data_IF_476385629469
#
_entry.id   IF_476385629469
#
_cell.length_a   1.000
_cell.length_b   1.000
_cell.length_c   1.000
_cell.angle_alpha   90.00
_cell.angle_beta   90.00
_cell.angle_gamma   90.00
#
_symmetry.space_group_name_H-M   'P 1'
#
loop_
_entity.id
_entity.type
_entity.pdbx_description
1 polymer ?
#
# COMPACT_ATOMS: atom_id res chain seq x y z
N UNK A 1 -63.30 25.97 -4.67
CA UNK A 1 -62.16 26.71 -4.83
C UNK A 1 -61.27 26.48 -6.13
N UNK A 2 -60.97 27.64 -6.25
CA UNK A 2 -60.51 27.97 -7.84
C UNK A 2 -58.95 26.98 -8.02
N UNK A 3 -58.67 26.42 -9.22
CA UNK A 3 -58.94 26.83 -10.47
C UNK A 3 -57.66 27.23 -11.03
N UNK A 4 -56.64 26.72 -12.16
CA UNK A 4 -55.96 26.56 -12.62
C UNK A 4 -54.85 27.04 -13.26
N UNK A 5 -53.32 27.41 -13.41
CA UNK A 5 -52.31 27.71 -14.65
C UNK A 5 -52.01 28.95 -14.91
N UNK A 6 -51.48 30.25 -14.87
CA UNK A 6 -51.04 31.27 -15.73
C UNK A 6 -49.51 31.17 -14.91
N UNK A 7 -48.60 31.87 -15.84
CA UNK A 7 -47.75 31.74 -17.17
C UNK A 7 -46.74 32.84 -17.52
N UNK A 8 -45.41 32.86 -17.54
CA UNK A 8 -44.37 33.04 -17.96
C UNK A 8 -43.74 34.87 -18.38
N UNK A 9 -43.11 34.85 -18.14
CA UNK A 9 -42.11 36.36 -18.76
C UNK A 9 -42.11 36.91 -17.31
N UNK A 10 -41.07 37.79 -16.90
CA UNK A 10 -40.00 38.46 -17.51
C UNK A 10 -38.56 38.10 -16.79
N UNK A 11 -37.28 38.89 -17.32
CA UNK A 11 -36.59 38.93 -17.78
C UNK A 11 -35.07 38.64 -18.55
N UNK A 12 -34.92 38.75 -19.60
CA UNK A 12 -33.47 38.39 -20.35
C UNK A 12 -32.33 39.18 -20.20
N UNK A 13 -31.20 38.92 -19.54
CA UNK A 13 -29.54 39.27 -20.37
C UNK A 13 -29.53 40.65 -19.38
N UNK A 14 -28.02 41.35 -19.56
CA UNK A 14 -27.04 40.32 -20.18
C UNK A 14 -25.87 40.19 -19.28
N UNK A 15 -24.72 39.42 -20.08
CA UNK A 15 -23.42 38.68 -19.30
C UNK A 15 -22.35 39.97 -18.80
N UNK A 16 -21.69 39.60 -17.79
CA UNK A 16 -20.44 40.92 -17.51
C UNK A 16 -19.72 39.36 -17.05
N UNK A 17 -18.23 39.98 -17.50
CA UNK A 17 -17.62 38.61 -17.05
C UNK A 17 -16.41 39.27 -16.11
N UNK A 18 -16.81 38.66 -15.10
CA UNK A 18 -15.64 39.06 -13.96
C UNK A 18 -14.89 38.17 -13.34
N UNK A 19 -13.33 37.92 -14.11
CA UNK A 19 -12.20 37.35 -13.45
C UNK A 19 -11.93 37.90 -11.95
N UNK A 20 -12.40 36.94 -10.87
CA UNK A 20 -11.90 36.82 -9.73
C UNK A 20 -10.49 36.33 -9.45
N UNK A 21 -9.54 37.34 -8.96
CA UNK A 21 -8.38 36.92 -8.70
C UNK A 21 -8.34 36.21 -7.37
N UNK A 22 -6.96 35.16 -7.44
CA UNK A 22 -7.14 34.10 -6.88
C UNK A 22 -6.38 34.75 -5.77
N UNK A 23 -6.96 34.37 -4.26
CA UNK A 23 -6.41 34.68 -2.98
C UNK A 23 -4.53 34.70 -3.18
N UNK A 24 -4.34 35.84 -2.31
CA UNK A 24 -2.52 35.71 -2.53
C UNK A 24 -1.89 34.56 -1.07
N UNK A 25 -1.40 34.23 -1.70
CA UNK A 25 -0.21 33.83 -0.47
C UNK A 25 -0.48 32.48 0.79
N UNK A 26 -1.06 31.30 -0.37
CA UNK A 26 -0.16 30.19 0.62
C UNK A 26 1.05 30.31 0.86
N UNK A 27 1.97 30.17 1.62
CA UNK A 27 3.45 29.89 1.69
C UNK A 27 4.11 28.95 0.70
N UNK A 28 4.81 29.31 -0.26
CA UNK A 28 5.20 28.44 -1.39
C UNK A 28 6.40 28.16 0.11
N UNK A 29 6.36 27.06 -0.19
CA UNK A 29 7.76 26.20 0.72
C UNK A 29 9.11 26.36 0.37
N UNK A 30 9.94 27.54 0.84
CA UNK A 30 10.79 28.04 0.41
C UNK A 30 11.96 26.72 0.53
N UNK A 31 12.68 26.62 -1.01
CA UNK A 31 13.64 25.55 -1.31
C UNK A 31 14.40 25.30 -0.26
N UNK A 32 14.51 24.36 0.45
CA UNK A 32 15.83 23.89 1.48
C UNK A 32 16.12 22.69 0.42
N UNK A 33 17.54 22.45 0.67
CA UNK A 33 18.40 21.50 -0.35
C UNK A 33 18.16 20.92 -1.56
N UNK A 34 18.94 21.37 -2.10
CA UNK A 34 19.72 20.14 -3.61
C UNK A 34 20.75 19.12 -3.16
N UNK A 35 19.52 18.37 -2.29
CA UNK A 35 19.61 16.92 -2.24
C UNK A 35 19.16 15.92 -2.66
N UNK A 36 19.56 14.77 -3.01
CA UNK A 36 18.81 13.86 -4.16
C UNK A 36 17.37 13.78 -3.22
N UNK A 37 16.59 13.02 -4.14
CA UNK A 37 15.29 13.03 -3.29
C UNK A 37 15.61 11.52 -3.20
N UNK A 38 15.67 10.49 -2.12
CA UNK A 38 15.52 9.32 -1.24
C UNK A 38 15.46 8.86 -2.24
N UNK A 39 15.58 7.15 -2.56
CA UNK A 39 15.43 5.89 -3.55
C UNK A 39 14.25 5.53 -2.47
N UNK A 40 12.66 5.37 -3.08
CA UNK A 40 11.70 4.68 -2.70
C UNK A 40 11.59 3.68 -2.95
N UNK A 41 11.50 2.38 -2.30
CA UNK A 41 11.42 1.33 -2.91
C UNK A 41 10.22 0.00 -1.93
N UNK A 42 9.55 -0.91 -2.61
CA UNK A 42 8.33 -1.65 -1.85
C UNK A 42 8.94 -3.13 -2.06
N UNK A 43 8.94 -3.87 -1.22
CA UNK A 43 8.79 -5.12 -1.14
C UNK A 43 7.62 -5.68 -1.22
N UNK A 44 7.28 -6.78 -2.39
CA UNK A 44 6.13 -7.02 -2.97
C UNK A 44 6.43 -8.98 -2.67
N UNK A 45 5.37 -8.93 -2.28
CA UNK A 45 5.39 -10.82 -2.62
C UNK A 45 3.74 -11.28 -1.88
N UNK A 46 3.61 -12.04 -1.84
CA UNK A 46 2.44 -13.08 -1.20
C UNK A 46 2.38 -13.12 0.44
N UNK A 47 1.66 -13.80 0.52
CA UNK A 47 1.33 -14.22 2.17
C UNK A 47 2.52 -15.21 2.59
N UNK A 48 3.19 -15.44 3.62
CA UNK A 48 4.06 -15.40 4.20
C UNK A 48 5.64 -16.26 3.44
N UNK A 49 5.34 -15.12 2.15
CA UNK A 49 6.43 -15.50 1.24
C UNK A 49 8.26 -15.42 1.88
N UNK A 50 8.01 -14.56 2.87
CA UNK A 50 9.61 -14.10 3.82
C UNK A 50 9.51 -12.93 3.87
N UNK A 51 8.54 -11.57 3.41
CA UNK A 51 8.82 -10.26 3.42
C UNK A 51 9.84 -10.15 4.76
N UNK A 52 9.28 -10.32 5.89
CA UNK A 52 9.29 -9.61 7.20
C UNK A 52 11.06 -10.28 7.43
N UNK A 53 11.05 -11.72 7.11
CA UNK A 53 12.83 -11.97 7.23
C UNK A 53 13.31 -11.35 6.20
N UNK A 54 13.59 -11.15 5.01
CA UNK A 54 14.06 -10.54 4.30
C UNK A 54 14.48 -8.61 4.70
N UNK A 55 13.31 -8.54 4.87
CA UNK A 55 13.28 -6.87 5.77
C UNK A 55 14.60 -6.64 7.65
N UNK A 56 14.53 -7.96 7.99
CA UNK A 56 15.35 -7.86 9.02
C UNK A 56 16.79 -8.15 8.40
N UNK A 57 17.00 -8.91 7.39
CA UNK A 57 17.97 -9.02 6.50
C UNK A 57 18.94 -7.59 5.98
N UNK A 58 17.69 -6.80 5.31
CA UNK A 58 18.37 -5.60 4.92
C UNK A 58 18.89 -4.30 5.86
N UNK A 59 17.76 -4.28 7.23
CA UNK A 59 18.25 -3.77 8.37
C UNK A 59 19.55 -3.88 8.64
N UNK A 60 20.09 -5.33 8.73
CA UNK A 60 21.23 -5.48 9.23
C UNK A 60 22.56 -5.67 8.33
N UNK A 61 21.89 -5.62 6.97
CA UNK A 61 23.07 -5.36 6.29
C UNK A 61 23.11 -3.79 5.68
N UNK A 62 22.06 -3.10 5.27
CA UNK A 62 21.88 -1.52 5.42
C UNK A 62 21.44 -0.70 6.28
N UNK A 63 22.39 -0.57 7.58
CA UNK A 63 21.63 0.26 8.97
C UNK A 63 21.84 1.86 8.48
N UNK A 64 21.46 2.11 7.35
CA UNK A 64 21.68 3.15 6.68
C UNK A 64 20.59 3.85 5.98
N UNK A 65 19.67 2.61 6.09
CA UNK A 65 18.35 2.50 5.31
C UNK A 65 17.18 2.45 6.08
N UNK A 66 16.03 3.15 5.50
CA UNK A 66 15.06 3.47 6.32
C UNK A 66 14.07 2.39 6.24
N UNK A 67 13.73 1.62 6.73
CA UNK A 67 12.92 0.58 6.42
C UNK A 67 11.35 0.91 7.24
N UNK A 68 10.38 1.08 6.47
CA UNK A 68 8.75 1.03 7.17
C UNK A 68 8.08 -0.64 7.20
N UNK A 69 8.23 -1.35 8.28
CA UNK A 69 7.53 -2.17 8.15
C UNK A 69 5.74 -2.41 7.96
N UNK A 70 5.12 -3.39 7.84
CA UNK A 70 3.44 -3.61 7.14
C UNK A 70 3.04 -3.24 9.38
N UNK A 71 2.43 -2.63 9.36
CA UNK A 71 1.61 -2.48 10.78
C UNK A 71 0.46 -3.43 11.21
N UNK A 72 0.63 -4.97 10.86
CA UNK A 72 0.23 -6.10 11.22
C UNK A 72 -0.44 -6.33 12.48
N UNK A 73 -0.01 -6.03 13.63
CA UNK A 73 0.27 -5.57 15.15
C UNK A 73 -0.78 -4.61 15.69
N UNK A 74 -0.91 -3.39 14.34
CA UNK A 74 -2.42 -2.80 14.65
C UNK A 74 -3.38 -3.15 14.33
N UNK A 75 -3.54 -3.99 13.13
CA UNK A 75 -4.91 -4.83 12.61
C UNK A 75 -5.22 -5.44 13.57
N UNK A 76 -4.74 -6.76 14.43
CA UNK A 76 -5.01 -7.59 14.74
C UNK A 76 -5.05 -7.08 16.17
N UNK A 77 -4.83 -5.69 16.63
CA UNK A 77 -5.77 -4.92 17.90
C UNK A 77 -6.29 -3.79 17.75
N UNK A 78 -7.31 -3.28 17.02
CA UNK A 78 -8.28 -2.18 17.30
C UNK A 78 -8.53 -1.62 18.35
N UNK A 79 -7.43 -0.45 18.59
CA UNK A 79 -7.86 0.21 20.08
C UNK A 79 -8.80 1.11 20.45
N UNK A 80 -9.30 1.20 20.93
CA UNK A 80 -10.56 2.63 21.38
C UNK A 80 -9.50 3.37 21.45
N UNK A 81 -9.74 4.78 20.74
CA UNK A 81 -9.69 5.92 20.75
C UNK A 81 -10.24 6.61 22.81
N UNK A 82 -9.64 6.27 23.30
CA UNK A 82 -9.66 6.65 24.92
C UNK A 82 -10.35 8.27 24.58
N UNK A 83 -11.31 8.53 25.26
CA UNK A 83 -11.55 10.28 25.99
C UNK A 83 -10.19 10.50 27.27
N UNK A 84 -10.14 11.31 27.41
CA UNK A 84 -9.05 11.75 28.70
C UNK A 84 -8.93 11.00 29.66
N UNK A 85 -10.10 10.86 30.20
CA UNK A 85 -10.43 9.86 31.60
C UNK A 85 -10.34 8.02 31.85
N UNK A 86 -10.06 7.85 31.03
CA UNK A 86 -9.86 6.00 31.25
C UNK A 86 -8.35 5.55 30.72
N UNK A 87 -7.72 5.38 31.85
CA UNK A 87 -6.00 4.84 31.77
C UNK A 87 -6.06 3.71 31.52
N UNK A 88 -6.78 3.29 30.64
CA UNK A 88 -6.45 1.71 29.85
C UNK A 88 -7.05 1.39 28.72
N UNK A 89 -5.67 1.13 27.75
CA UNK A 89 -6.30 0.93 26.32
C UNK A 89 -6.90 -0.33 26.06
N UNK A 90 -8.63 -0.49 26.03
CA UNK A 90 -9.05 -1.46 25.87
C UNK A 90 -9.20 -1.89 24.62
N UNK A 91 -9.18 -3.22 23.81
CA UNK A 91 -8.90 -3.96 22.63
C UNK A 91 -10.43 -3.82 21.91
N UNK A 92 -10.42 -3.30 21.13
CA UNK A 92 -11.86 -3.43 20.09
C UNK A 92 -12.40 -4.95 19.47
N UNK A 93 -10.87 -5.33 18.85
CA UNK A 93 -10.69 -6.39 18.06
C UNK A 93 -9.80 -6.64 17.20
N UNK A 94 -9.82 -8.16 16.71
CA UNK A 94 -9.08 -8.65 15.55
C UNK A 94 -9.56 -8.19 14.18
N UNK A 95 -8.98 -7.28 13.69
CA UNK A 95 -9.36 -7.09 12.30
C UNK A 95 -9.37 -7.74 11.17
N UNK A 96 -8.20 -8.64 11.65
CA UNK A 96 -7.49 -9.41 10.30
C UNK A 96 -7.97 -10.59 10.18
N UNK A 97 -8.53 -11.15 11.89
CA UNK A 97 -8.82 -12.34 11.96
C UNK A 97 -10.63 -11.84 11.62
N UNK A 98 -11.58 -11.33 11.42
CA UNK A 98 -12.66 -10.56 11.30
C UNK A 98 -12.76 -11.23 10.05
N UNK A 99 -11.65 -10.67 9.70
CA UNK A 99 -11.99 -10.24 7.43
C UNK A 99 -11.44 -11.97 7.00
N UNK A 100 -10.75 -12.91 7.87
CA UNK A 100 -10.76 -14.42 7.14
C UNK A 100 -12.04 -15.07 8.03
N UNK A 101 -12.71 -14.92 9.75
CA UNK A 101 -13.84 -15.42 9.32
C UNK A 101 -14.51 -15.20 8.66
N UNK A 102 -15.29 -14.17 8.16
CA UNK A 102 -16.41 -13.95 7.42
C UNK A 102 -15.73 -12.87 6.22
N UNK A 103 -15.40 -12.96 5.05
CA UNK A 103 -14.56 -12.55 3.89
C UNK A 103 -15.63 -11.08 3.76
N UNK A 104 -16.75 -11.25 3.47
CA UNK A 104 -17.98 -10.70 2.63
C UNK A 104 -18.67 -9.71 3.52
N UNK A 105 -18.25 -9.69 4.94
CA UNK A 105 -18.68 -8.88 5.73
C UNK A 105 -17.49 -7.68 6.30
N UNK A 106 -16.29 -8.20 6.06
CA UNK A 106 -15.24 -7.18 6.71
C UNK A 106 -14.17 -6.92 6.01
N UNK A 107 -14.24 -7.30 4.77
CA UNK A 107 -13.41 -7.34 3.60
C UNK A 107 -12.79 -5.80 3.12
N UNK A 108 -13.83 -5.18 3.12
CA UNK A 108 -13.84 -3.74 2.50
C UNK A 108 -13.54 -2.72 3.69
N UNK A 109 -14.07 -2.85 5.25
CA UNK A 109 -13.22 -2.64 6.49
C UNK A 109 -11.66 -2.69 6.45
N UNK A 110 -11.47 -3.92 6.37
CA UNK A 110 -9.92 -4.57 6.17
C UNK A 110 -9.19 -3.41 5.47
N UNK A 111 -9.65 -3.61 3.77
CA UNK A 111 -9.16 -3.31 3.07
C UNK A 111 -8.93 -1.65 3.06
N UNK A 112 -9.87 -1.31 3.63
CA UNK A 112 -9.69 0.54 3.73
C UNK A 112 -8.83 1.02 4.91
N UNK A 113 -8.93 0.26 6.32
CA UNK A 113 -7.99 0.43 7.23
C UNK A 113 -6.42 0.01 6.97
N UNK A 114 -6.16 -1.39 6.74
CA UNK A 114 -4.88 -1.56 5.78
C UNK A 114 -4.23 -0.31 4.54
N UNK A 115 -5.10 0.08 3.74
CA UNK A 115 -4.51 1.19 2.87
C UNK A 115 -4.27 2.48 3.63
N UNK A 116 -5.10 2.73 4.66
CA UNK A 116 -4.80 3.81 5.44
C UNK A 116 -3.95 4.05 6.47
N UNK A 117 -3.69 2.91 7.16
CA UNK A 117 -2.48 2.79 7.90
C UNK A 117 -1.46 2.51 7.04
N UNK A 118 -1.21 1.87 5.91
CA UNK A 118 -0.02 2.01 5.60
C UNK A 118 0.12 3.40 4.51
N UNK A 119 -0.62 4.07 4.16
CA UNK A 119 -0.94 5.64 3.51
C UNK A 119 -0.13 6.39 4.78
N UNK A 120 -0.43 6.47 6.10
CA UNK A 120 0.22 7.15 6.88
C UNK A 120 1.74 6.60 7.10
N UNK A 121 2.09 5.69 7.17
CA UNK A 121 3.23 5.13 6.82
C UNK A 121 4.05 5.99 5.56
N UNK A 122 3.71 5.80 4.63
CA UNK A 122 4.35 5.91 3.46
C UNK A 122 4.03 8.05 3.44
N UNK A 123 3.53 8.69 4.32
CA UNK A 123 3.35 9.89 4.49
C UNK A 123 4.36 10.60 5.33
N UNK A 124 4.56 9.56 6.15
CA UNK A 124 5.74 10.00 7.55
C UNK A 124 7.08 10.70 6.64
N UNK A 125 7.71 11.64 7.78
CA UNK A 125 8.88 12.58 7.11
C UNK A 125 9.67 11.37 7.26
N UNK A 126 10.80 11.51 6.36
CA UNK A 126 11.98 10.85 6.52
C UNK A 126 13.21 11.79 7.50
N UNK A 127 13.79 10.48 8.72
CA UNK A 127 14.48 11.15 9.72
C UNK A 127 15.16 12.24 9.28
N UNK A 128 15.76 13.14 9.69
CA UNK A 128 16.43 14.23 8.96
C UNK A 128 17.61 13.65 8.75
N UNK A 129 18.68 12.76 9.61
CA UNK A 129 19.92 12.14 9.72
C UNK A 129 20.01 11.42 8.29
N UNK A 130 19.33 11.50 7.70
CA UNK A 130 19.09 10.27 6.24
C UNK A 130 19.08 10.91 5.15
N UNK A 131 18.13 12.36 5.50
CA UNK A 131 18.35 13.48 4.38
C UNK A 131 19.96 14.29 4.11
N UNK A 132 20.51 13.88 5.32
CA UNK A 132 21.70 14.47 5.23
C UNK A 132 22.78 13.66 4.18
N UNK A 133 22.30 12.23 4.39
CA UNK A 133 23.59 11.21 3.78
C UNK A 133 23.44 11.63 2.02
N UNK A 134 22.61 12.11 1.47
CA UNK A 134 22.86 12.53 0.31
C UNK A 134 22.49 11.11 -0.61
N UNK A 135 22.16 9.69 -0.40
CA UNK A 135 21.98 8.70 -0.75
C UNK A 135 20.66 8.04 -0.27
N UNK A 136 20.04 8.23 0.77
CA UNK A 136 18.76 8.05 1.48
C UNK A 136 17.50 7.06 0.65
N UNK A 137 17.88 5.90 1.38
CA UNK A 137 17.14 4.65 0.97
C UNK A 137 15.99 4.47 1.75
N UNK A 138 14.92 4.22 1.31
CA UNK A 138 13.56 3.72 1.89
C UNK A 138 12.72 2.76 1.73
N UNK A 139 12.63 1.49 2.29
CA UNK A 139 11.96 0.45 1.83
C UNK A 139 10.74 0.28 2.60
N UNK A 140 9.46 0.04 1.82
CA UNK A 140 8.15 -0.32 2.56
C UNK A 140 7.93 -1.84 2.57
N UNK A 141 7.50 -2.36 3.77
CA UNK A 141 7.02 -3.84 3.29
C UNK A 141 5.37 -3.71 2.69
N UNK A 142 5.33 -4.37 1.42
CA UNK A 142 4.33 -3.86 0.80
C UNK A 142 3.92 -2.08 0.44
N UNK A 143 3.04 -1.83 -0.53
CA UNK A 143 2.71 -0.47 -0.92
C UNK A 143 1.24 -0.75 -1.26
N UNK A 144 1.02 0.68 -1.24
CA UNK A 144 -0.38 1.08 -1.33
C UNK A 144 -1.04 0.64 -2.57
N UNK A 145 -0.31 0.40 -3.17
CA UNK A 145 -0.15 -0.36 -5.26
C UNK A 145 -0.98 -1.48 -4.57
N UNK A 146 -0.68 -2.74 -4.13
CA UNK A 146 -0.76 -3.86 -3.35
C UNK A 146 -1.83 -3.97 -2.74
N UNK A 147 -2.64 -2.98 -2.11
CA UNK A 147 -3.56 -2.84 -1.14
C UNK A 147 -4.76 -2.78 -2.22
N UNK A 148 -4.78 -2.57 -3.38
CA UNK A 148 -5.52 -2.24 -4.66
C UNK A 148 -5.63 -3.56 -5.47
N UNK A 149 -4.22 -3.19 -6.11
CA UNK A 149 -3.41 -4.41 -7.31
C UNK A 149 -3.73 -6.06 -7.00
N UNK A 150 -3.24 -6.49 -5.92
CA UNK A 150 -3.24 -7.63 -5.60
C UNK A 150 -4.42 -7.93 -4.64
N UNK A 151 -4.72 -7.35 -3.50
CA UNK A 151 -5.53 -7.77 -2.15
C UNK A 151 -7.46 -7.20 -2.65
N UNK A 152 -7.79 -5.95 -2.44
CA UNK A 152 -8.80 -5.94 -2.73
C UNK A 152 -9.20 -6.25 -3.96
N UNK A 153 -8.41 -6.24 -5.27
CA UNK A 153 -8.88 -6.66 -6.40
C UNK A 153 -9.14 -8.17 -6.45
N UNK A 154 -8.69 -9.19 -5.87
CA UNK A 154 -8.82 -10.54 -5.64
C UNK A 154 -10.22 -10.66 -4.72
N UNK A 155 -10.75 -10.22 -3.47
CA UNK A 155 -11.54 -9.55 -2.60
C UNK A 155 -12.74 -9.43 -3.59
N UNK A 156 -12.57 -8.65 -5.05
CA UNK A 156 -13.40 -8.53 -5.54
C UNK A 156 -13.76 -9.53 -6.15
N UNK A 157 -12.72 -9.98 -7.29
CA UNK A 157 -12.63 -11.03 -7.72
C UNK A 157 -12.70 -12.36 -7.44
N UNK A 158 -13.01 -12.77 -6.44
CA UNK A 158 -13.46 -13.88 -5.61
C UNK A 158 -15.19 -13.71 -4.76
N UNK A 159 -15.71 -12.60 -4.68
CA UNK A 159 -16.89 -12.23 -4.61
C UNK A 159 -17.05 -11.58 -2.72
N UNK A 160 -16.13 -11.22 -2.15
CA UNK A 160 -16.05 -10.89 -0.79
C UNK A 160 -16.17 -9.05 -0.38
N UNK A 161 -15.94 -8.82 -2.17
CA UNK A 161 -16.38 -7.35 -2.16
C UNK A 161 -17.66 -7.32 -3.01
N UNK A 162 -18.64 -6.46 -2.76
CA UNK A 162 -19.66 -6.23 -3.90
C UNK A 162 -19.21 -5.44 -4.83
N UNK A 163 -19.87 -5.23 -5.96
CA UNK A 163 -19.87 -4.07 -7.05
C UNK A 163 -19.75 -2.59 -6.30
N UNK A 164 -20.42 -2.37 -5.10
CA UNK A 164 -20.63 -1.28 -4.61
C UNK A 164 -19.61 -0.65 -4.03
N UNK A 165 -19.09 -1.57 -3.15
CA UNK A 165 -17.81 -1.79 -2.17
C UNK A 165 -16.51 -1.32 -3.22
N UNK A 166 -16.44 -2.53 -4.00
CA UNK A 166 -15.80 -2.14 -4.98
C UNK A 166 -14.99 -0.89 -5.77
N UNK A 167 -16.59 -0.35 -6.32
CA UNK A 167 -16.73 0.69 -6.67
C UNK A 167 -15.96 2.17 -5.87
N UNK A 168 -16.58 1.81 -4.61
CA UNK A 168 -16.21 3.10 -3.59
C UNK A 168 -14.81 3.01 -3.52
N UNK A 169 -14.30 1.65 -3.13
CA UNK A 169 -12.78 1.82 -2.55
C UNK A 169 -12.11 2.39 -3.93
N UNK A 170 -12.48 2.01 -5.03
CA UNK A 170 -11.15 2.41 -5.94
C UNK A 170 -11.62 3.92 -6.33
N UNK A 171 -12.59 4.68 -6.08
CA UNK A 171 -12.91 5.64 -6.17
C UNK A 171 -11.98 6.68 -5.34
N UNK A 172 -12.11 6.38 -3.95
CA UNK A 172 -11.59 6.91 -2.37
C UNK A 172 -10.01 6.46 -2.83
N UNK A 173 -9.49 5.40 -3.07
CA UNK A 173 -8.33 5.20 -3.73
C UNK A 173 -7.29 5.85 -4.75
N UNK A 174 -8.25 5.88 -5.64
CA UNK A 174 -7.82 7.07 -6.58
C UNK A 174 -7.34 8.34 -6.42
N UNK A 175 -8.51 8.67 -6.23
CA UNK A 175 -8.68 10.47 -5.21
C UNK A 175 -7.37 10.73 -4.77
N UNK A 176 -6.93 9.86 -3.40
CA UNK A 176 -5.95 10.24 -2.29
C UNK A 176 -4.48 9.64 -3.03
N UNK A 177 -4.11 8.92 -3.78
CA UNK A 177 -3.16 8.42 -4.50
C UNK A 177 -3.09 9.68 -5.42
N UNK A 178 -3.71 10.68 -6.06
CA UNK A 178 -3.88 11.41 -6.64
C UNK A 178 -3.35 12.54 -6.25
N UNK A 179 -4.23 13.20 -4.77
CA UNK A 179 -3.79 14.14 -4.10
C UNK A 179 -2.32 14.47 -3.26
N UNK A 180 -1.87 12.93 -2.95
CA UNK A 180 -0.58 12.53 -2.62
C UNK A 180 0.56 11.88 -3.37
N UNK A 181 0.40 12.06 -5.47
CA UNK A 181 1.40 11.37 -6.06
C UNK A 181 2.88 12.12 -5.65
N UNK A 182 2.97 13.10 -5.44
CA UNK A 182 4.27 13.59 -5.21
C UNK A 182 4.89 13.24 -4.01
N UNK A 183 4.23 12.47 -3.44
CA UNK A 183 4.68 12.57 -1.39
C UNK A 183 4.44 10.98 -1.55
N UNK A 184 4.14 10.21 -2.53
CA UNK A 184 4.02 8.44 -2.76
C UNK A 184 4.70 7.60 -3.71
N UNK A 185 5.46 8.56 -4.62
CA UNK A 185 6.19 8.53 -5.26
C UNK A 185 6.81 6.96 -5.28
N UNK A 186 6.84 6.09 -5.71
CA UNK A 186 7.89 4.57 -5.82
C UNK A 186 8.91 4.93 -6.95
N UNK A 187 10.34 4.30 -6.55
CA UNK A 187 11.21 4.00 -7.66
C UNK A 187 11.55 2.69 -8.20
N UNK A 188 11.24 1.82 -7.34
CA UNK A 188 11.46 0.48 -7.70
C UNK A 188 10.82 -0.26 -6.50
N UNK A 189 10.38 -1.40 -7.32
CA UNK A 189 9.88 -2.66 -6.71
C UNK A 189 10.39 -3.63 -6.66
N UNK A 190 10.83 -4.48 -4.74
CA UNK A 190 11.76 -5.71 -4.57
C UNK A 190 10.41 -7.06 -4.69
N UNK A 191 10.28 -7.85 -5.68
CA UNK A 191 9.48 -8.99 -6.05
C UNK A 191 10.09 -10.41 -5.39
N UNK A 192 9.54 -10.36 -4.02
CA UNK A 192 9.86 -11.80 -3.57
C UNK A 192 9.01 -13.14 -4.38
N UNK A 193 9.44 -13.76 -4.90
CA UNK A 193 8.73 -14.40 -5.77
C UNK A 193 8.84 -16.07 -5.24
N UNK A 194 7.75 -17.00 -4.65
CA UNK A 194 7.85 -18.22 -4.43
C UNK A 194 6.66 -18.72 -4.83
N UNK A 195 6.60 -20.22 -5.11
CA UNK A 195 5.58 -20.65 -5.39
C UNK A 195 4.42 -21.06 -4.12
N UNK A 196 2.94 -20.80 -4.20
CA UNK A 196 1.57 -21.20 -3.46
C UNK A 196 2.02 -21.83 -2.21
N UNK A 197 2.84 -23.38 -2.96
CA UNK A 197 2.69 -24.33 -2.16
C UNK A 197 4.20 -24.17 -0.75
N UNK A 198 5.35 -23.75 -1.26
CA UNK A 198 6.10 -22.64 -0.39
C UNK A 198 5.64 -22.03 0.09
N UNK A 199 4.47 -21.08 0.16
CA UNK A 199 4.27 -20.18 0.51
C UNK A 199 3.28 -20.43 2.07
N UNK A 200 2.28 -21.75 1.25
CA UNK A 200 1.58 -22.16 2.79
C UNK A 200 2.22 -23.07 3.20
N UNK A 201 3.71 -23.34 2.63
CA UNK A 201 4.29 -24.44 4.17
C UNK A 201 4.86 -23.18 5.07
N UNK A 202 5.40 -22.48 4.56
CA UNK A 202 5.97 -21.00 5.29
C UNK A 202 4.75 -20.53 6.18
N UNK A 203 3.09 -20.06 5.86
CA UNK A 203 2.50 -19.98 6.68
C UNK A 203 2.12 -21.11 7.73
N UNK A 204 2.02 -22.21 7.59
CA UNK A 204 1.89 -23.52 8.34
C UNK A 204 2.81 -23.34 9.45
N UNK A 205 4.12 -22.81 9.29
CA UNK A 205 5.68 -22.64 9.95
C UNK A 205 5.16 -21.94 11.36
N UNK A 206 4.67 -20.56 10.32
CA UNK A 206 4.89 -19.41 11.36
C UNK A 206 3.60 -19.46 12.39
N UNK A 207 2.52 -20.56 12.23
CA UNK A 207 1.15 -20.83 13.15
C UNK A 207 0.11 -19.33 13.57
N UNK A 208 0.24 -18.89 12.64
CA UNK A 208 -0.29 -17.33 13.06
C UNK A 208 -1.90 -17.59 12.99
N UNK A 209 -2.75 -17.46 14.37
CA UNK A 209 -3.78 -18.16 14.55
C UNK A 209 -4.76 -17.60 13.23
N UNK A 210 -4.83 -16.18 13.43
CA UNK A 210 -6.22 -15.55 11.93
C UNK A 210 -6.11 -16.10 10.63
N UNK A 211 -4.53 -17.07 9.95
CA UNK A 211 -4.12 -17.36 8.83
C UNK A 211 -4.36 -18.56 8.46
N UNK A 212 -4.77 -19.80 9.96
CA UNK A 212 -5.08 -20.90 9.67
C UNK A 212 -6.19 -21.62 8.88
N UNK A 213 -6.96 -20.76 8.53
CA UNK A 213 -8.25 -21.60 7.52
C UNK A 213 -7.73 -20.71 5.89
N UNK A 214 -6.20 -20.47 5.72
CA UNK A 214 -5.72 -20.00 4.46
C UNK A 214 -5.43 -20.95 3.64
N UNK A 215 -6.71 -21.02 2.89
CA UNK A 215 -6.28 -22.57 1.29
C UNK A 215 -4.96 -21.86 0.72
N UNK A 216 -4.80 -23.22 -0.04
CA UNK A 216 -3.54 -23.34 -1.38
C UNK A 216 -4.14 -22.36 -2.13
N UNK A 217 -5.46 -22.34 -2.91
CA UNK A 217 -6.42 -21.37 -3.78
C UNK A 217 -6.40 -20.39 -3.46
N UNK A 218 -6.45 -19.59 -2.39
CA UNK A 218 -6.35 -18.17 -2.15
C UNK A 218 -4.55 -17.76 -2.27
N UNK A 219 -3.69 -18.59 -1.99
CA UNK A 219 -2.68 -18.25 -2.25
C UNK A 219 -2.21 -18.27 -3.69
N UNK A 220 -3.07 -19.30 -4.78
CA UNK A 220 -2.97 -19.34 -5.89
C UNK A 220 -3.29 -18.06 -6.62
N UNK A 221 -5.04 -17.68 -6.10
CA UNK A 221 -4.88 -16.33 -6.74
C UNK A 221 -4.44 -15.50 -5.83
N UNK A 222 -3.49 -14.90 -4.92
CA UNK A 222 -2.93 -14.04 -4.69
C UNK A 222 -1.43 -14.45 -5.53
N UNK A 223 -1.13 -15.28 -6.02
CA UNK A 223 0.36 -15.53 -6.92
C UNK A 223 0.19 -14.97 -8.22
N UNK A 224 -0.83 -15.05 -8.83
CA UNK A 224 -1.57 -14.83 -10.36
C UNK A 224 -1.48 -13.40 -10.22
N UNK A 225 -2.18 -12.68 -9.59
CA UNK A 225 -2.02 -11.16 -9.17
C UNK A 225 -1.01 -10.68 -9.27
N UNK A 226 0.57 -11.22 -8.44
CA UNK A 226 1.41 -10.59 -8.69
C UNK A 226 2.34 -11.04 -9.73
N UNK A 227 1.88 -12.13 -10.26
CA UNK A 227 2.74 -12.39 -11.69
C UNK A 227 2.00 -11.42 -12.75
N UNK A 228 0.73 -11.35 -12.64
CA UNK A 228 -0.23 -10.30 -13.92
C UNK A 228 0.76 -9.11 -13.49
N UNK A 229 0.83 -8.67 -12.20
CA UNK A 229 1.31 -6.67 -12.17
C UNK A 229 2.45 -6.91 -12.21
N UNK A 230 3.75 -7.63 -11.51
CA UNK A 230 4.55 -7.20 -11.75
C UNK A 230 5.73 -7.95 -12.64
N UNK A 231 5.52 -9.01 -12.89
CA UNK A 231 5.93 -10.24 -13.99
C UNK A 231 5.83 -9.89 -15.31
N UNK A 232 4.64 -9.72 -15.81
CA UNK A 232 3.99 -10.05 -16.86
C UNK A 232 3.75 -8.54 -17.46
N UNK A 233 3.04 -7.82 -16.46
CA UNK A 233 2.57 -6.10 -17.10
C UNK A 233 1.41 -6.14 -17.16
N UNK A 234 0.60 -7.12 -16.85
CA UNK A 234 -0.86 -7.07 -18.02
C UNK A 234 -2.41 -6.63 -17.03
N UNK A 235 -1.87 -6.70 -15.46
CA UNK A 235 -2.75 -6.15 -14.74
C UNK A 235 -2.93 -4.41 -14.96
N UNK A 236 -4.37 -4.50 -15.35
CA UNK A 236 -4.82 -2.57 -16.10
C UNK A 236 -4.43 -1.71 -15.04
N UNK A 237 -3.47 -0.89 -14.90
CA UNK A 237 -2.90 0.20 -13.86
C UNK A 237 -3.63 1.84 -14.10
N UNK A 238 -4.18 2.35 -13.25
CA UNK A 238 -4.71 3.59 -13.08
C UNK A 238 -4.01 4.87 -12.92
N UNK A 239 -2.03 4.50 -12.58
CA UNK A 239 -1.01 5.22 -12.40
C UNK A 239 -0.60 5.41 -13.22
N UNK A 240 -0.15 6.38 -14.29
CA UNK A 240 1.00 6.51 -15.45
C UNK A 240 2.52 6.11 -14.45
N UNK A 241 2.93 6.52 -13.64
CA UNK A 241 3.97 6.45 -12.94
C UNK A 241 4.12 5.23 -12.48
N UNK A 242 3.24 3.95 -12.94
CA UNK A 242 3.47 2.56 -12.23
C UNK A 242 4.13 1.58 -13.02
N UNK A 243 3.30 2.29 -14.24
CA UNK A 243 3.39 1.08 -15.52
C UNK A 243 5.54 1.28 -15.82
N UNK A 244 5.99 2.01 -15.69
CA UNK A 244 7.74 1.70 -15.94
C UNK A 244 8.43 1.96 -15.04
N UNK A 245 8.09 1.97 -13.45
CA UNK A 245 8.57 1.20 -12.59
C UNK A 245 9.49 -0.05 -12.24
N UNK A 246 10.82 0.05 -12.57
CA UNK A 246 11.62 -1.05 -12.04
C UNK A 246 11.32 -1.92 -11.26
N UNK A 247 11.27 -3.42 -11.42
CA UNK A 247 11.05 -4.42 -10.65
C UNK A 247 12.37 -5.57 -10.57
N UNK A 248 12.78 -5.65 -9.49
CA UNK A 248 13.56 -6.91 -9.46
C UNK A 248 13.06 -7.50 -8.45
N UNK A 249 12.82 -8.73 -9.22
CA UNK A 249 12.43 -10.40 -8.93
C UNK A 249 13.68 -11.25 -8.41
N UNK A 250 13.00 -11.48 -7.38
CA UNK A 250 14.25 -12.51 -6.40
C UNK A 250 13.39 -13.67 -6.31
N UNK A 251 13.86 -14.70 -6.69
CA UNK A 251 13.47 -16.21 -6.37
C UNK A 251 13.30 -16.60 -4.81
N UNK A 252 12.91 -17.18 -3.98
CA UNK A 252 13.07 -17.03 -2.84
C UNK A 252 12.21 -18.41 -2.56
N UNK A 253 12.21 -19.69 -3.61
CA UNK A 253 11.72 -20.85 -3.19
C UNK A 253 12.15 -21.59 -2.00
N UNK A 254 13.43 -21.39 -2.57
CA UNK A 254 14.34 -22.03 -1.03
C UNK A 254 14.36 -20.87 -0.20
N UNK A 255 14.54 -21.75 1.14
CA UNK A 255 14.71 -21.25 2.22
C UNK A 255 16.48 -20.14 1.93
N UNK A 256 16.41 -18.99 2.44
CA UNK A 256 17.56 -18.10 2.33
C UNK A 256 18.00 -17.81 3.86
N UNK A 257 17.83 -18.42 4.37
CA UNK A 257 18.52 -18.10 5.70
C UNK A 257 19.77 -18.83 5.62
N UNK A 258 20.39 -19.41 4.62
CA UNK A 258 21.93 -19.47 4.31
C UNK A 258 22.74 -18.55 3.48
N UNK A 259 23.80 -18.00 4.76
CA UNK A 259 24.54 -17.19 4.44
C UNK A 259 24.97 -16.85 3.10
N UNK A 260 25.17 -17.59 2.29
CA UNK A 260 25.72 -17.58 0.94
C UNK A 260 24.15 -17.22 -0.20
N UNK A 261 22.91 -17.14 0.76
CA UNK A 261 21.58 -17.33 0.02
C UNK A 261 21.86 -15.37 0.20
N UNK A 262 21.90 -15.27 1.83
CA UNK A 262 21.68 -13.87 2.02
C UNK A 262 22.75 -12.77 1.74
N UNK A 263 23.95 -13.42 0.75
CA UNK A 263 25.00 -12.65 0.15
C UNK A 263 24.68 -12.40 -1.49
N UNK A 264 23.89 -13.48 -2.05
CA UNK A 264 23.44 -13.23 -3.22
C UNK A 264 22.28 -12.24 -3.50
N UNK A 265 21.48 -12.55 -2.21
CA UNK A 265 20.35 -11.56 -2.55
C UNK A 265 20.61 -10.06 -2.20
N UNK A 266 21.29 -9.61 -1.44
CA UNK A 266 22.02 -8.49 -0.71
C UNK A 266 22.23 -7.92 -1.97
N UNK A 267 23.70 -8.62 -2.61
CA UNK A 267 24.26 -8.28 -4.05
C UNK A 267 22.94 -7.51 -5.05
N UNK A 268 22.70 -8.68 -5.54
CA UNK A 268 21.19 -8.05 -6.37
C UNK A 268 20.39 -6.99 -6.26
N UNK A 269 19.98 -6.62 -4.64
CA UNK A 269 19.76 -5.38 -4.28
C UNK A 269 20.32 -4.21 -4.09
N UNK A 270 21.55 -4.48 -3.98
CA UNK A 270 22.67 -3.52 -3.84
C UNK A 270 22.69 -2.42 -5.38
N UNK A 271 22.94 -3.82 -6.48
CA UNK A 271 22.96 -3.70 -7.98
C UNK A 271 21.74 -2.45 -8.33
N UNK A 272 20.72 -3.20 -7.99
CA UNK A 272 19.38 -2.89 -8.39
C UNK A 272 19.40 -1.21 -7.78
N UNK A 273 19.45 -1.29 -6.26
CA UNK A 273 19.19 0.55 -5.96
C UNK A 273 20.65 1.08 -6.18
N UNK A 274 21.34 0.47 -7.04
CA UNK A 274 22.29 1.92 -7.17
C UNK A 274 22.14 2.09 -8.54
N UNK A 275 21.23 1.02 -9.41
CA UNK A 275 21.13 1.43 -10.90
C UNK A 275 19.61 2.59 -11.02
N UNK A 276 19.13 2.84 -9.72
CA UNK A 276 17.31 3.28 -10.11
C UNK A 276 18.13 5.39 -10.12
#
# INVERSE_FOLDING_TARGET
MTASRVLLRLLRAPSGCMAQRPPEGVPLSRGLHAGHEPRRLSIEGNIAVGKSTFVKLLMKTYPEWHIATEPVATWQNIQAVGTQKACTTQSLGNLLDMMYQEPARWSYMFQTFSFMSRLKIQLEPLPEKLLQAGKAVQIFERSVYSDRYIFAKNLFENGSLSDIEWHIYQEWHSFLLQEFASRLRLHGFIYLRATPQVCLKRLHQRAREEERGIELTYLEQLHDQHEAWLVHRTTKLHFETLVNIPVLVLDVNDDFSEVTKEEELMRKVNTFVKNL
#
